data_IF_647958448321
#
_entry.id   IF_647958448321
#
_cell.length_a   1.000
_cell.length_b   1.000
_cell.length_c   1.000
_cell.angle_alpha   90.00
_cell.angle_beta   90.00
_cell.angle_gamma   90.00
#
_symmetry.space_group_name_H-M   'P 1'
#
loop_
_entity.id
_entity.type
_entity.pdbx_description
1 polymer ?
#
# COMPACT_ATOMS: atom_id res chain seq x y z
N UNK A 1 12.13 -9.58 -0.29
CA UNK A 1 12.10 -8.35 -1.02
C UNK A 1 12.15 -8.31 -2.35
N UNK A 2 10.68 -8.31 -3.25
CA UNK A 2 10.26 -8.60 -4.31
C UNK A 2 10.92 -7.92 -5.28
N UNK A 3 11.78 -8.59 -6.46
CA UNK A 3 12.42 -8.41 -7.37
C UNK A 3 11.49 -7.52 -8.06
N UNK A 4 11.66 -5.91 -8.59
CA UNK A 4 10.42 -4.88 -9.45
C UNK A 4 10.56 -5.74 -11.06
N UNK A 5 11.67 -6.13 -11.36
CA UNK A 5 11.28 -6.91 -12.98
C UNK A 5 10.74 -7.80 -13.28
N UNK A 6 10.47 -8.77 -11.95
CA UNK A 6 9.84 -10.25 -11.45
C UNK A 6 8.70 -9.49 -11.37
N UNK A 7 8.21 -8.42 -10.41
CA UNK A 7 7.41 -8.09 -10.06
C UNK A 7 6.43 -7.57 -11.20
N UNK A 8 6.65 -6.84 -12.44
CA UNK A 8 6.52 -6.51 -13.66
C UNK A 8 6.56 -7.67 -15.02
N UNK A 9 7.14 -8.66 -15.17
CA UNK A 9 6.60 -9.73 -15.87
C UNK A 9 5.37 -10.60 -15.30
N UNK A 10 5.12 -10.53 -14.44
CA UNK A 10 4.13 -11.28 -13.54
C UNK A 10 3.11 -10.20 -14.13
N UNK A 11 3.07 -9.04 -13.47
CA UNK A 11 1.79 -8.23 -14.34
C UNK A 11 1.32 -8.14 -15.70
N UNK A 12 2.35 -8.07 -16.78
CA UNK A 12 2.26 -8.20 -17.86
C UNK A 12 1.51 -9.57 -17.96
N UNK A 13 2.02 -10.30 -17.76
CA UNK A 13 1.42 -11.63 -18.16
C UNK A 13 0.05 -12.13 -17.61
N UNK A 14 -0.63 -11.62 -16.74
CA UNK A 14 -1.39 -11.68 -15.70
C UNK A 14 -2.40 -11.00 -16.48
N UNK A 15 -2.11 -9.24 -17.05
CA UNK A 15 -3.10 -8.62 -17.94
C UNK A 15 -3.52 -8.89 -19.82
N UNK A 16 -2.52 -9.79 -19.68
CA UNK A 16 -2.85 -10.39 -20.83
C UNK A 16 -3.42 -11.57 -20.98
N UNK A 17 -3.48 -12.25 -20.05
CA UNK A 17 -4.30 -13.42 -20.00
C UNK A 17 -5.65 -13.09 -19.57
N UNK A 18 -6.00 -11.88 -18.89
CA UNK A 18 -7.49 -11.59 -18.28
C UNK A 18 -7.95 -10.18 -19.00
N UNK A 19 -7.38 -9.57 -19.23
CA UNK A 19 -7.81 -7.99 -19.81
C UNK A 19 -7.55 -7.64 -21.28
N UNK A 20 -8.27 -6.79 -21.50
CA UNK A 20 -7.95 -6.59 -23.28
C UNK A 20 -6.90 -5.31 -23.27
N UNK A 21 -6.09 -5.32 -24.43
CA UNK A 21 -5.02 -4.74 -24.77
C UNK A 21 -4.57 -3.43 -24.20
N UNK A 22 -5.48 -2.99 -23.85
CA UNK A 22 -5.11 -1.26 -23.67
C UNK A 22 -4.98 -1.43 -22.03
N UNK A 23 -4.79 -2.02 -21.56
CA UNK A 23 -4.64 -2.10 -19.88
C UNK A 23 -3.28 -2.66 -19.91
N UNK A 24 -2.64 -1.27 -19.03
CA UNK A 24 -1.43 -1.52 -19.03
C UNK A 24 -0.99 -1.60 -17.18
N UNK A 25 0.78 -1.77 -17.01
CA UNK A 25 0.52 -1.81 -15.69
C UNK A 25 2.24 -1.21 -15.65
N UNK A 26 2.03 -0.69 -14.24
CA UNK A 26 3.49 -0.04 -13.54
C UNK A 26 3.62 0.31 -12.57
N UNK A 27 4.96 0.97 -11.74
CA UNK A 27 5.00 1.53 -10.46
C UNK A 27 4.75 2.84 -10.31
N UNK A 28 3.95 3.18 -9.13
CA UNK A 28 3.64 4.47 -8.65
C UNK A 28 4.75 4.57 -7.25
N UNK A 29 4.68 5.29 -6.68
CA UNK A 29 5.12 6.27 -5.52
C UNK A 29 4.09 5.80 -4.49
N UNK A 30 3.58 5.56 -4.40
CA UNK A 30 2.45 5.39 -3.15
C UNK A 30 2.96 4.94 -1.99
N UNK A 31 2.80 5.83 -0.89
CA UNK A 31 3.30 5.17 0.69
C UNK A 31 2.32 4.62 1.34
N UNK A 32 1.28 4.60 1.50
CA UNK A 32 0.15 4.10 1.97
C UNK A 32 -0.82 3.01 1.58
N UNK A 33 -0.71 2.65 0.09
CA UNK A 33 -1.35 1.82 -0.76
C UNK A 33 -0.63 0.78 -1.35
N UNK A 34 -0.92 -0.04 -1.36
CA UNK A 34 0.22 -1.35 -1.73
C UNK A 34 0.13 -1.36 -3.55
N UNK A 35 -1.81 -1.36 -3.83
CA UNK A 35 -1.76 -1.62 -5.25
C UNK A 35 -3.16 -0.02 -5.95
N UNK A 36 -3.31 -0.05 -7.26
CA UNK A 36 -4.59 0.61 -7.54
C UNK A 36 -5.12 0.12 -8.70
N UNK A 37 -5.79 -0.23 -9.19
CA UNK A 37 -6.63 -0.47 -10.33
C UNK A 37 -7.04 0.85 -10.36
N UNK A 38 -6.62 1.52 -11.95
CA UNK A 38 -7.36 3.28 -12.50
C UNK A 38 -7.94 2.48 -13.67
N UNK A 39 -9.46 2.49 -13.31
CA UNK A 39 -10.12 2.32 -14.58
C UNK A 39 -9.99 3.38 -15.64
N UNK A 40 -10.22 4.35 -15.32
CA UNK A 40 -10.19 5.37 -16.54
C UNK A 40 -8.98 5.73 -17.50
N UNK A 41 -7.96 4.99 -17.24
CA UNK A 41 -6.86 4.77 -17.40
C UNK A 41 -6.11 3.56 -18.10
N UNK A 42 -7.40 2.76 -17.73
CA UNK A 42 -7.01 1.10 -17.85
C UNK A 42 -5.61 0.50 -17.26
N UNK A 43 -5.32 1.25 -16.14
CA UNK A 43 -3.50 0.75 -15.65
C UNK A 43 -3.77 0.47 -13.88
N UNK A 44 -2.89 -0.59 -14.00
CA UNK A 44 -2.62 -1.27 -12.62
C UNK A 44 -1.32 -1.01 -12.54
N UNK A 45 -1.26 -0.41 -11.18
CA UNK A 45 0.26 0.26 -10.49
C UNK A 45 0.47 -0.64 -9.06
N UNK A 46 1.14 -0.76 -8.52
CA UNK A 46 2.00 -1.45 -7.72
C UNK A 46 2.55 -0.37 -6.90
N UNK A 47 2.88 -0.30 -5.68
CA UNK A 47 3.59 0.43 -4.69
C UNK A 47 5.11 0.29 -4.74
N UNK A 48 5.90 1.12 -5.56
CA UNK A 48 7.49 0.69 -5.53
C UNK A 48 8.27 0.30 -3.98
N UNK A 49 7.55 1.11 -3.13
CA UNK A 49 8.11 1.20 -2.03
C UNK A 49 7.70 -0.09 -0.83
N UNK A 50 6.34 -0.59 -1.19
CA UNK A 50 5.93 -1.23 -0.57
C UNK A 50 6.11 -2.70 -1.17
N UNK A 51 6.10 -2.76 -2.59
CA UNK A 51 6.92 -4.35 -3.03
C UNK A 51 8.24 -4.77 -2.91
N UNK A 52 8.86 -3.66 -2.98
CA UNK A 52 10.58 -3.64 -2.45
C UNK A 52 10.18 -4.13 -0.50
N UNK A 53 9.24 -4.34 -0.03
CA UNK A 53 9.52 -4.26 1.26
C UNK A 53 8.59 -5.67 1.78
N UNK A 54 7.94 -6.37 0.59
CA UNK A 54 7.10 -7.50 0.69
C UNK A 54 7.79 -9.13 0.10
N UNK A 55 7.59 -9.96 0.42
CA UNK A 55 8.00 -11.19 -0.31
C UNK A 55 7.03 -10.95 -1.56
N UNK A 56 7.82 -11.77 -2.55
CA UNK A 56 7.27 -12.10 -3.87
C UNK A 56 5.85 -12.40 -3.92
N UNK A 57 5.14 -13.59 -3.35
CA UNK A 57 4.13 -13.96 -2.96
C UNK A 57 2.81 -12.69 -2.48
N UNK A 58 3.54 -12.12 -1.59
CA UNK A 58 2.89 -10.96 -0.99
C UNK A 58 2.57 -9.86 -2.27
N UNK A 59 3.84 -9.66 -2.96
CA UNK A 59 3.29 -8.98 -4.11
C UNK A 59 2.76 -9.31 -5.47
N UNK A 60 2.83 -10.96 -5.27
CA UNK A 60 1.65 -11.48 -6.20
C UNK A 60 -0.09 -11.05 -5.88
N UNK A 61 -0.12 -11.69 -4.49
CA UNK A 61 -1.48 -11.41 -4.00
C UNK A 61 -2.30 -10.07 -4.04
N UNK A 62 -1.00 -8.88 -3.96
CA UNK A 62 -1.40 -7.27 -4.42
C UNK A 62 -1.63 -7.24 -6.03
N UNK A 63 -1.26 -7.88 -6.86
CA UNK A 63 -1.55 -7.77 -8.11
C UNK A 63 -2.63 -8.72 -8.73
N UNK A 64 -3.11 -9.88 -8.18
CA UNK A 64 -4.38 -10.32 -8.12
C UNK A 64 -5.69 -9.54 -7.50
N UNK A 65 -5.20 -8.80 -6.62
CA UNK A 65 -6.38 -7.97 -5.97
C UNK A 65 -6.67 -7.10 -6.77
N UNK A 66 -5.62 -6.03 -7.01
CA UNK A 66 -6.11 -5.00 -8.25
C UNK A 66 -6.01 -5.51 -9.96
N UNK A 67 -6.43 -7.03 -9.90
CA UNK A 67 -6.64 -7.87 -11.09
C UNK A 67 -7.88 -8.15 -11.14
N UNK A 68 -7.96 -8.51 -10.30
CA UNK A 68 -9.76 -8.74 -9.71
C UNK A 68 -10.81 -7.22 -9.55
N UNK A 69 -10.14 -6.26 -9.39
CA UNK A 69 -11.20 -5.09 -9.77
C UNK A 69 -11.32 -4.87 -11.18
N UNK A 70 -10.13 -5.15 -11.85
CA UNK A 70 -10.44 -4.65 -13.45
C UNK A 70 -11.14 -5.80 -14.25
N UNK A 71 -11.22 -7.02 -13.53
CA UNK A 71 -11.93 -8.12 -14.29
C UNK A 71 -13.54 -7.96 -13.79
N UNK A 72 -13.64 -7.67 -13.00
CA UNK A 72 -15.08 -7.26 -12.27
C UNK A 72 -15.34 -5.99 -12.30
N UNK A 73 -15.14 -4.58 -12.55
CA UNK A 73 -15.28 -3.63 -13.28
C UNK A 73 -15.54 -2.71 -12.07
N UNK A 74 -15.70 -1.31 -12.61
CA UNK A 74 -15.89 -0.42 -11.60
C UNK A 74 -16.64 -0.30 -10.08
N UNK A 75 -18.29 -0.60 -10.49
CA UNK A 75 -19.30 -0.47 -9.99
C UNK A 75 -18.83 -1.92 -9.02
N UNK A 76 -17.86 -2.60 -8.99
CA UNK A 76 -18.40 -4.24 -8.23
C UNK A 76 -17.35 -3.48 -7.07
N UNK A 77 -16.98 -2.51 -6.28
CA UNK A 77 -15.91 -2.65 -4.89
C UNK A 77 -15.20 -3.72 -4.46
N UNK A 78 -15.38 -4.23 -3.57
CA UNK A 78 -15.20 -5.42 -2.67
C UNK A 78 -16.66 -6.66 -2.53
N UNK A 79 -17.52 -6.21 -3.01
CA UNK A 79 -18.95 -6.81 -3.63
C UNK A 79 -18.64 -8.24 -3.46
N UNK A 80 -19.92 -9.13 -4.05
CA UNK A 80 -20.01 -10.25 -4.08
C UNK A 80 -19.51 -10.77 -5.53
N UNK A 81 -19.51 -10.16 -6.35
CA UNK A 81 -18.49 -10.17 -7.88
C UNK A 81 -17.08 -9.93 -7.62
N UNK A 82 -16.57 -9.12 -7.25
CA UNK A 82 -15.10 -8.89 -6.93
C UNK A 82 -14.55 -10.04 -6.35
N UNK A 83 -15.66 -10.05 -5.32
CA UNK A 83 -14.56 -11.48 -4.36
C UNK A 83 -14.83 -12.80 -5.11
N UNK A 84 -15.75 -13.11 -5.97
CA UNK A 84 -15.95 -14.61 -7.09
C UNK A 84 -14.69 -13.81 -7.87
N UNK A 85 -14.57 -13.08 -8.76
CA UNK A 85 -13.40 -13.10 -9.40
C UNK A 85 -11.58 -12.92 -9.02
N UNK A 86 -11.85 -12.46 -7.61
CA UNK A 86 -10.16 -12.38 -6.83
C UNK A 86 -10.21 -14.10 -6.58
N UNK A 87 -11.11 -14.63 -6.15
CA UNK A 87 -11.08 -16.32 -6.19
C UNK A 87 -11.01 -16.90 -7.59
N UNK A 88 -11.02 -16.62 -8.03
CA UNK A 88 -10.74 -16.95 -9.14
C UNK A 88 -9.95 -17.19 -10.11
N UNK A 89 -9.24 -16.25 -9.63
CA UNK A 89 -7.94 -15.69 -10.20
C UNK A 89 -6.94 -15.90 -9.14
N UNK A 90 -6.85 -17.03 -8.00
CA UNK A 90 -6.47 -17.20 -6.78
C UNK A 90 -6.21 -16.20 -5.76
N UNK A 91 -6.87 -15.21 -5.80
CA UNK A 91 -6.52 -14.39 -4.46
C UNK A 91 -6.57 -15.30 -3.40
N UNK A 92 -5.89 -15.16 -2.12
CA UNK A 92 -6.30 -15.98 -0.96
C UNK A 92 -6.99 -15.41 0.29
N UNK A 93 -7.41 -14.26 -0.30
CA UNK A 93 -8.35 -12.99 0.83
C UNK A 93 -7.39 -12.87 1.74
N UNK A 94 -6.49 -13.31 2.25
CA UNK A 94 -5.67 -12.36 2.89
C UNK A 94 -5.46 -11.03 2.40
N UNK A 95 -5.51 -9.92 3.96
CA UNK A 95 -4.78 -8.47 3.98
C UNK A 95 -3.41 -8.77 3.78
N UNK A 96 -2.61 -8.75 2.23
CA UNK A 96 -1.43 -8.82 1.77
C UNK A 96 -0.52 -7.69 2.83
N UNK A 97 -1.00 -6.85 3.12
CA UNK A 97 -0.32 -5.67 3.97
C UNK A 97 -1.39 -5.56 5.30
N UNK A 98 -0.50 -5.06 6.63
CA UNK A 98 -1.73 -5.33 7.49
C UNK A 98 -1.00 -3.99 7.52
N UNK A 99 -1.61 -2.59 6.81
CA UNK A 99 -1.47 -1.24 6.81
C UNK A 99 0.46 -0.57 6.88
N UNK A 100 1.34 -1.45 6.82
CA UNK A 100 2.54 -1.73 6.74
C UNK A 100 2.61 0.18 5.93
N UNK A 101 2.65 1.00 6.44
CA UNK A 101 3.17 2.19 5.51
C UNK A 101 4.42 2.44 5.36
N UNK A 102 5.26 3.17 4.84
CA UNK A 102 6.42 3.57 4.89
C UNK A 102 6.36 5.29 5.52
N UNK A 103 6.23 4.60 6.76
CA UNK A 103 6.43 5.80 7.81
C UNK A 103 7.43 6.44 7.80
N UNK A 104 8.75 6.11 7.70
CA UNK A 104 9.78 6.98 7.55
C UNK A 104 9.87 7.92 6.38
N UNK A 105 9.12 7.59 5.28
CA UNK A 105 8.79 8.53 3.96
C UNK A 105 8.24 9.65 4.26
N UNK A 106 7.48 9.69 5.61
CA UNK A 106 6.22 10.85 6.42
C UNK A 106 7.40 12.36 6.36
N UNK A 107 7.03 13.27 5.97
CA UNK A 107 7.63 14.06 6.19
C UNK A 107 7.53 15.24 7.73
N UNK A 108 6.04 14.76 8.12
CA UNK A 108 5.62 15.02 8.97
C UNK A 108 5.35 13.83 10.35
N UNK A 109 6.32 14.40 11.28
CA UNK A 109 5.97 13.12 12.76
C UNK A 109 5.40 14.00 13.38
N UNK A 110 4.63 13.50 14.41
CA UNK A 110 3.18 14.17 15.27
C UNK A 110 3.58 13.11 16.42
N UNK A 111 3.82 13.68 18.07
CA UNK A 111 3.69 12.82 19.21
C UNK A 111 2.38 13.51 20.06
N UNK A 112 1.64 12.79 20.63
CA UNK A 112 0.74 13.14 21.51
C UNK A 112 1.68 13.24 23.17
N UNK A 113 0.83 13.79 24.12
CA UNK A 113 1.28 13.92 24.99
C UNK A 113 1.38 12.34 25.69
N UNK A 114 0.53 11.38 25.29
CA UNK A 114 1.18 9.74 26.05
C UNK A 114 1.83 9.67 25.51
N UNK A 115 2.77 9.80 24.38
CA UNK A 115 3.68 8.99 23.63
C UNK A 115 4.00 8.48 22.37
N UNK A 116 2.09 8.68 22.07
CA UNK A 116 2.29 7.74 20.31
C UNK A 116 2.27 8.63 19.67
N UNK A 117 3.16 7.80 18.51
CA UNK A 117 3.53 8.19 17.33
C UNK A 117 2.59 8.39 16.43
N UNK A 118 2.84 9.86 14.93
CA UNK A 118 1.61 9.78 13.92
C UNK A 118 2.74 10.28 13.12
N UNK A 119 2.16 9.82 11.88
CA UNK A 119 2.97 10.01 10.70
C UNK A 119 1.89 10.81 9.66
N UNK A 120 2.37 12.00 8.98
CA UNK A 120 1.73 12.45 7.94
C UNK A 120 2.52 12.72 6.40
N UNK A 121 2.06 12.70 5.35
CA UNK A 121 2.45 13.06 4.15
C UNK A 121 2.29 14.55 3.86
N UNK A 122 0.64 15.17 4.62
CA UNK A 122 1.06 16.31 3.93
C UNK A 122 0.99 16.88 5.22
N UNK A 123 1.25 18.53 5.27
CA UNK A 123 1.44 19.31 6.69
C UNK A 123 -0.31 18.92 7.06
N UNK A 124 -0.54 19.11 8.67
CA UNK A 124 -1.72 19.50 9.12
C UNK A 124 -2.14 20.63 9.43
N UNK A 125 -3.24 20.76 8.67
CA UNK A 125 -3.97 22.37 8.46
C UNK A 125 -5.05 22.20 9.35
N UNK A 126 -5.15 21.29 10.37
CA UNK A 126 -5.79 22.01 11.58
C UNK A 126 -4.82 21.00 13.22
N UNK A 127 -5.67 21.49 14.13
CA UNK A 127 -5.46 20.55 15.28
C UNK A 127 -5.93 19.34 15.10
N UNK A 128 -5.16 18.02 15.63
CA UNK A 128 -5.83 16.30 15.23
C UNK A 128 -5.17 16.14 17.05
N UNK A 129 -6.31 15.63 17.12
CA UNK A 129 -5.98 14.53 18.35
C UNK A 129 -5.42 12.92 18.59
N UNK A 130 -4.65 12.24 19.18
CA UNK A 130 -4.91 11.18 19.23
C UNK A 130 -5.96 9.85 19.05
N UNK A 131 -6.01 9.31 18.39
CA UNK A 131 -7.22 8.63 18.25
C UNK A 131 -7.11 7.36 18.75
N UNK A 132 -5.90 6.65 19.57
CA UNK A 132 -5.51 5.82 20.54
C UNK A 132 -6.05 6.57 22.34
N UNK A 133 -5.95 7.62 22.03
CA UNK A 133 -6.07 8.13 23.24
C UNK A 133 -7.40 8.93 23.55
N UNK A 134 -8.55 9.09 22.36
CA UNK A 134 -9.84 9.69 22.76
C UNK A 134 -10.28 9.23 21.50
N UNK A 135 -11.83 8.83 21.08
CA UNK A 135 -12.54 8.80 19.42
C UNK A 135 -12.76 10.25 19.00
N UNK A 136 -12.72 11.10 20.22
CA UNK A 136 -12.94 12.16 19.22
C UNK A 136 -12.15 13.06 19.74
N UNK A 137 -12.32 14.58 18.90
CA UNK A 137 -11.37 15.38 19.21
C UNK A 137 -11.21 15.93 20.77
N UNK A 138 -9.94 15.91 21.30
CA UNK A 138 -9.57 16.32 22.41
C UNK A 138 -8.63 16.86 23.01
N UNK A 139 -8.73 18.33 23.70
CA UNK A 139 -7.12 19.15 23.23
C UNK A 139 -6.27 18.66 24.15
N UNK A 140 -6.65 17.92 25.59
CA UNK A 140 -5.50 16.68 26.27
C UNK A 140 -5.14 15.72 25.34
N UNK A 141 -4.96 15.31 24.38
CA UNK A 141 -4.68 14.46 23.93
C UNK A 141 -4.33 14.60 22.25
N UNK A 142 -3.99 16.32 22.03
CA UNK A 142 -3.88 16.51 20.95
C UNK A 142 -2.00 16.85 20.20
N UNK A 143 -2.23 16.63 18.69
CA UNK A 143 -0.58 15.72 18.32
C UNK A 143 0.22 17.66 18.01
N UNK A 144 1.15 17.21 18.68
CA UNK A 144 2.36 18.39 18.12
C UNK A 144 2.96 17.43 16.92
N UNK A 145 3.20 18.51 15.62
CA UNK A 145 3.86 17.98 14.67
C UNK A 145 5.11 18.67 14.12
N UNK A 146 6.20 17.90 13.65
CA UNK A 146 7.31 18.26 13.56
C UNK A 146 7.12 18.06 11.93
N UNK A 147 7.66 19.06 11.72
CA UNK A 147 8.43 18.58 9.79
C UNK A 147 9.90 18.07 10.31
N UNK A 148 10.08 16.63 9.28
CA UNK A 148 11.28 16.14 8.98
C UNK A 148 11.77 16.44 8.02
N UNK A 149 13.49 16.42 7.75
CA UNK A 149 13.99 16.43 6.00
C UNK A 149 13.97 15.08 6.10
N UNK A 150 13.41 14.85 4.55
CA UNK A 150 13.78 13.11 3.96
C UNK A 150 14.35 13.24 2.84
N UNK A 151 15.90 13.22 3.60
CA UNK A 151 16.72 12.97 3.12
C UNK A 151 17.00 11.79 1.68
N UNK A 152 17.80 11.60 0.55
CA UNK A 152 18.33 10.85 0.10
C UNK A 152 18.94 9.50 0.72
N UNK A 153 19.49 9.72 1.66
CA UNK A 153 19.84 8.66 2.88
C UNK A 153 18.62 7.69 3.57
N UNK A 154 17.88 8.76 3.52
CA UNK A 154 16.41 7.90 4.26
C UNK A 154 15.68 7.32 3.21
N UNK A 155 15.35 7.78 1.95
CA UNK A 155 15.13 7.29 0.89
C UNK A 155 15.81 5.90 0.38
N UNK A 156 17.19 5.86 0.56
CA UNK A 156 17.67 4.71 0.33
C UNK A 156 17.20 3.48 1.54
N UNK A 157 17.55 3.65 2.48
CA UNK A 157 17.06 3.37 3.57
C UNK A 157 15.99 2.27 3.63
N UNK A 158 14.98 3.28 3.75
CA UNK A 158 13.56 2.99 3.31
C UNK A 158 13.18 1.95 1.91
N UNK A 159 13.66 2.03 1.29
CA UNK A 159 14.01 0.96 0.21
C UNK A 159 14.86 -0.41 0.37
N UNK A 160 15.76 0.06 1.41
CA UNK A 160 16.61 -1.50 1.87
C UNK A 160 16.35 -2.04 2.95
N UNK A 161 15.42 -1.72 4.00
CA UNK A 161 15.11 -1.97 5.20
C UNK A 161 14.04 -3.28 5.20
N UNK A 162 13.55 -3.79 4.09
CA UNK A 162 12.70 -4.68 3.83
C UNK A 162 13.66 -6.09 4.05
N UNK A 163 13.85 -6.15 4.57
CA UNK A 163 14.61 -7.59 4.83
C UNK A 163 13.38 -8.71 5.09
N UNK A 164 14.34 -9.68 4.75
CA UNK A 164 13.01 -11.01 4.56
C UNK A 164 12.45 -11.23 6.20
N UNK A 165 11.04 -11.21 5.77
CA UNK A 165 10.50 -11.73 7.50
C UNK A 165 10.76 -13.19 7.16
N UNK A 166 11.05 -13.93 8.59
CA UNK A 166 11.07 -15.27 8.40
C UNK A 166 9.86 -16.06 8.59
N UNK A 167 9.26 -16.97 8.16
CA UNK A 167 7.69 -17.60 7.80
C UNK A 167 7.48 -17.71 8.92
N UNK A 168 6.05 -17.54 9.07
CA UNK A 168 5.46 -17.85 10.74
C UNK A 168 5.65 -19.37 10.62
N UNK A 169 6.18 -19.67 12.47
CA UNK A 169 6.30 -21.14 12.51
C UNK A 169 4.93 -22.07 12.16
N UNK A 170 5.43 -22.99 11.70
CA UNK A 170 4.23 -24.07 11.80
C UNK A 170 3.32 -24.36 12.88
#
# INVERSE_FOLDING_TARGET
MADLAHVRRWADALIALHLDPSWTFGFDNAKKRAGLCNFSKKHITVSRYLASRYADDDVHQILLHELAHAVAGPRAGHGPRWKKKAYDLGYDGKRTHDGEIANELAPWVGTCPAGHTHFRYRQPTRPLACGLCARRFDQAHAISWLRREITPAIRRRAAASAGPRLPPPR
#
